data_IF_252278495764
#
_entry.id   IF_252278495764
#
_cell.length_a   1.000
_cell.length_b   1.000
_cell.length_c   1.000
_cell.angle_alpha   90.00
_cell.angle_beta   90.00
_cell.angle_gamma   90.00
#
_symmetry.space_group_name_H-M   'P 1'
#
loop_
_entity.id
_entity.type
_entity.pdbx_description
1 polymer ?
#
# COMPACT_ATOMS: atom_id res chain seq x y z
N UNK A 1 -0.61 -1.84 10.54
CA UNK A 1 0.25 -1.08 9.78
C UNK A 1 0.58 0.48 10.68
N UNK A 2 0.16 1.01 11.00
CA UNK A 2 0.05 2.10 12.09
C UNK A 2 1.21 2.47 13.49
N UNK A 3 2.00 1.21 13.91
CA UNK A 3 2.72 1.07 14.60
C UNK A 3 3.62 0.19 13.73
N UNK A 4 3.98 -0.09 12.77
CA UNK A 4 4.99 -0.84 12.40
C UNK A 4 5.79 -0.01 11.18
N UNK A 5 5.05 0.87 10.89
CA UNK A 5 5.58 1.92 9.77
C UNK A 5 6.54 3.05 10.82
N UNK A 6 5.86 3.56 11.14
CA UNK A 6 6.68 4.69 12.22
C UNK A 6 8.66 3.54 12.53
N UNK A 7 7.87 2.54 13.28
CA UNK A 7 9.58 1.57 13.62
C UNK A 7 10.65 1.04 12.61
N UNK A 8 9.95 1.09 11.13
CA UNK A 8 10.78 1.12 10.26
C UNK A 8 11.25 2.59 10.26
N UNK A 9 10.05 3.24 10.08
CA UNK A 9 11.19 4.67 9.86
C UNK A 9 12.49 5.22 10.87
N UNK A 10 12.06 4.50 12.06
CA UNK A 10 12.68 4.86 13.17
C UNK A 10 14.25 4.46 12.88
N UNK A 11 13.75 2.93 12.78
CA UNK A 11 15.21 2.18 12.68
C UNK A 11 15.84 2.95 11.77
N UNK A 12 15.51 2.72 10.35
CA UNK A 12 15.92 3.87 9.10
C UNK A 12 16.72 5.23 9.42
N UNK A 13 15.94 6.01 9.99
CA UNK A 13 16.44 7.61 10.53
C UNK A 13 17.77 7.29 11.26
N UNK A 14 17.68 6.30 12.46
CA UNK A 14 19.04 6.21 13.14
C UNK A 14 19.76 4.96 12.62
N UNK A 15 19.88 4.03 11.91
CA UNK A 15 20.71 3.29 11.27
C UNK A 15 21.81 4.31 10.24
N UNK A 16 22.79 3.84 10.44
CA UNK A 16 23.74 4.56 9.04
C UNK A 16 24.35 2.67 8.22
N UNK A 17 23.50 1.57 8.68
CA UNK A 17 23.54 0.52 8.26
C UNK A 17 22.49 0.27 7.00
N UNK A 18 21.48 1.45 7.16
CA UNK A 18 19.89 0.91 5.93
C UNK A 18 20.40 2.29 5.54
N UNK A 19 20.40 2.37 4.19
CA UNK A 19 20.04 3.02 3.38
C UNK A 19 18.58 3.80 3.83
N UNK A 20 19.00 5.15 3.78
CA UNK A 20 17.73 6.26 4.39
C UNK A 20 17.05 6.25 2.82
N UNK A 21 15.83 6.30 2.70
CA UNK A 21 15.18 6.63 1.50
C UNK A 21 15.66 8.10 1.41
N UNK A 22 15.91 8.64 0.02
CA UNK A 22 16.39 9.69 -0.40
C UNK A 22 14.66 10.40 -0.44
N UNK A 23 15.08 11.34 0.52
CA UNK A 23 13.52 12.09 0.49
C UNK A 23 12.98 12.76 -0.68
N UNK A 24 12.55 11.59 -1.34
CA UNK A 24 12.12 12.34 -2.70
C UNK A 24 10.34 12.61 -2.60
N UNK A 25 9.72 14.08 -2.06
CA UNK A 25 8.60 14.12 -2.03
C UNK A 25 7.56 13.47 -3.04
N UNK A 26 8.35 13.22 -4.09
CA UNK A 26 7.54 12.93 -5.64
C UNK A 26 7.22 11.27 -5.96
N UNK A 27 8.18 10.62 -4.79
CA UNK A 27 8.11 9.07 -4.83
C UNK A 27 7.16 8.50 -3.67
N UNK A 28 6.62 7.02 -4.21
CA UNK A 28 5.69 6.94 -3.22
C UNK A 28 5.91 5.67 -2.36
N UNK A 29 6.92 6.51 -1.65
CA UNK A 29 7.66 5.37 -0.03
C UNK A 29 7.11 5.28 1.15
N UNK A 30 6.83 4.06 1.69
CA UNK A 30 6.87 3.90 2.96
C UNK A 30 6.10 5.14 4.08
N UNK A 31 7.65 6.59 3.55
CA UNK A 31 7.15 7.77 4.26
C UNK A 31 6.39 8.58 3.94
N UNK A 32 6.33 8.44 2.61
CA UNK A 32 5.11 9.40 1.71
C UNK A 32 4.16 9.35 2.01
N UNK A 33 4.09 7.70 1.67
CA UNK A 33 2.39 7.17 1.97
C UNK A 33 1.82 7.50 3.24
N UNK A 34 2.41 6.90 4.17
CA UNK A 34 2.00 6.69 5.90
C UNK A 34 1.66 8.31 5.59
N UNK A 35 2.70 9.36 5.39
CA UNK A 35 2.43 11.14 5.42
C UNK A 35 1.28 11.67 4.92
N UNK A 36 1.08 11.21 3.72
CA UNK A 36 -0.30 11.14 3.03
C UNK A 36 -1.51 10.65 4.00
N UNK A 37 -1.54 9.63 4.40
CA UNK A 37 -2.44 8.69 5.27
C UNK A 37 -2.82 9.80 6.77
N UNK A 38 -1.78 10.00 7.04
CA UNK A 38 -1.82 11.39 8.10
C UNK A 38 -2.28 12.11 7.48
N UNK A 39 -2.25 12.86 6.93
CA UNK A 39 -2.67 14.11 6.58
C UNK A 39 -3.82 13.95 5.99
N UNK A 40 -4.50 12.93 6.10
CA UNK A 40 -5.99 13.23 5.57
C UNK A 40 -5.82 12.95 4.22
N UNK A 41 -5.28 12.58 3.52
CA UNK A 41 -5.18 12.14 2.05
C UNK A 41 -5.95 10.72 1.65
N UNK A 42 -6.63 10.86 0.88
CA UNK A 42 -6.92 9.62 0.17
C UNK A 42 -6.45 8.89 -0.78
N UNK A 43 -6.25 7.36 -1.31
CA UNK A 43 -5.34 6.97 -1.84
C UNK A 43 -5.93 7.16 -3.01
N UNK A 44 -5.20 7.34 -4.37
CA UNK A 44 -5.84 7.08 -5.77
C UNK A 44 -6.68 6.08 -5.88
N UNK A 45 -8.17 6.26 -6.81
CA UNK A 45 -8.84 5.51 -6.85
C UNK A 45 -8.47 4.09 -7.08
N UNK A 46 -9.28 3.24 -6.66
CA UNK A 46 -8.53 1.25 -6.75
C UNK A 46 -8.94 1.08 -7.97
N UNK A 47 -9.66 1.78 -8.90
CA UNK A 47 -9.80 1.27 -10.23
C UNK A 47 -8.51 1.70 -11.11
N UNK A 48 -8.10 0.89 -11.71
CA UNK A 48 -6.67 1.08 -12.72
C UNK A 48 -7.01 1.98 -14.00
N UNK A 49 -8.19 1.66 -14.79
CA UNK A 49 -8.31 3.32 -15.55
C UNK A 49 -8.42 4.36 -15.19
N UNK A 50 -9.00 4.76 -13.62
CA UNK A 50 -8.54 6.00 -12.94
C UNK A 50 -7.34 6.41 -12.52
N UNK A 51 -6.57 5.59 -12.16
CA UNK A 51 -5.53 5.47 -11.76
C UNK A 51 -4.57 6.40 -12.73
N UNK A 52 -4.98 5.63 -14.05
CA UNK A 52 -4.19 6.23 -15.58
C UNK A 52 -4.83 7.24 -16.22
N UNK A 53 -5.74 7.81 -15.68
CA UNK A 53 -6.29 9.54 -16.13
C UNK A 53 -6.13 10.05 -15.08
N UNK A 54 -5.08 11.94 -15.59
CA UNK A 54 -4.73 12.24 -14.73
C UNK A 54 -5.82 12.85 -14.40
N UNK A 55 -6.69 13.36 -15.12
CA UNK A 55 -7.98 14.33 -15.07
C UNK A 55 -8.54 14.15 -13.91
N UNK A 56 -9.33 12.41 -14.33
CA UNK A 56 -10.13 11.96 -12.89
C UNK A 56 -9.37 12.27 -11.54
N UNK A 57 -8.05 11.73 -11.58
CA UNK A 57 -7.13 11.52 -10.10
C UNK A 57 -7.06 13.15 -9.15
N UNK A 58 -6.61 14.07 -10.45
CA UNK A 58 -6.46 15.55 -10.36
C UNK A 58 -7.90 15.87 -9.05
N UNK A 59 -8.97 15.88 -10.19
CA UNK A 59 -10.40 15.94 -9.24
C UNK A 59 -10.63 15.50 -8.20
N UNK A 60 -9.91 14.85 -7.38
CA UNK A 60 -10.10 14.14 -5.88
C UNK A 60 -8.69 14.72 -5.53
N UNK A 61 -7.53 14.74 -5.81
CA UNK A 61 -6.20 15.36 -5.29
C UNK A 61 -6.63 15.86 -3.83
N UNK A 62 -7.47 17.19 -4.01
CA UNK A 62 -7.55 18.25 -3.25
C UNK A 62 -8.42 17.57 -2.09
N UNK A 63 -9.28 16.08 -2.13
CA UNK A 63 -10.52 15.93 -0.49
C UNK A 63 -9.45 15.60 -0.14
N UNK A 64 -9.99 15.39 1.20
CA UNK A 64 -9.08 15.36 2.61
C UNK A 64 -10.70 14.45 2.91
N UNK A 65 -10.07 13.29 3.60
CA UNK A 65 -11.26 12.37 4.94
C UNK A 65 -10.92 13.23 6.48
N UNK A 66 -12.10 14.08 6.90
CA UNK A 66 -11.55 14.29 8.22
C UNK A 66 -11.53 12.90 9.65
N UNK A 67 -11.34 11.69 8.69
CA UNK A 67 -11.11 10.58 9.69
C UNK A 67 -9.63 10.22 10.24
N UNK A 68 -9.49 9.95 10.93
CA UNK A 68 -8.37 9.59 11.66
C UNK A 68 -8.04 8.13 11.53
N UNK A 69 -6.81 7.82 11.19
CA UNK A 69 -6.19 6.67 10.41
C UNK A 69 -6.79 5.61 11.06
N UNK A 70 -7.18 5.37 12.61
CA UNK A 70 -7.38 4.04 13.52
C UNK A 70 -8.73 4.07 12.83
N UNK A 71 -9.41 4.76 12.77
CA UNK A 71 -11.34 4.62 12.06
C UNK A 71 -11.06 4.53 10.43
N UNK A 72 -10.26 4.72 10.18
CA UNK A 72 -10.40 4.71 8.43
C UNK A 72 -10.86 3.20 7.80
N UNK A 73 -11.69 2.60 6.83
CA UNK A 73 -11.60 1.48 6.20
C UNK A 73 -10.56 1.09 5.69
N UNK A 74 -10.49 -0.35 5.85
CA UNK A 74 -9.79 -1.28 5.56
C UNK A 74 -8.89 -1.18 4.14
N UNK A 75 -9.64 -0.52 3.18
CA UNK A 75 -8.95 -1.16 2.43
C UNK A 75 -8.20 0.75 1.60
N UNK A 76 -8.32 1.68 2.38
CA UNK A 76 -7.15 2.82 2.75
C UNK A 76 -5.76 2.40 2.86
N UNK A 77 -5.90 0.87 3.53
CA UNK A 77 -4.12 1.12 3.69
C UNK A 77 -3.48 -0.25 2.92
N UNK A 78 -4.10 -0.17 1.64
CA UNK A 78 -4.09 -1.30 0.85
C UNK A 78 -2.40 -0.92 0.57
N UNK A 79 -2.12 0.20 -0.21
CA UNK A 79 -0.80 0.72 -0.67
C UNK A 79 0.00 0.76 0.00
N UNK A 80 -0.26 1.28 1.81
CA UNK A 80 0.72 0.97 2.32
C UNK A 80 1.38 -0.17 3.58
N UNK A 81 0.13 -1.28 2.82
CA UNK A 81 0.55 -2.40 3.48
C UNK A 81 1.64 -2.74 2.10
N UNK A 82 1.51 -2.45 1.06
CA UNK A 82 2.30 -2.96 -0.07
C UNK A 82 3.77 -2.40 -0.36
N UNK A 83 3.87 -0.99 0.71
CA UNK A 83 5.06 -0.49 0.82
C UNK A 83 5.68 -0.84 2.09
N UNK A 84 4.91 -1.10 3.02
CA UNK A 84 5.54 -1.69 4.61
C UNK A 84 6.61 -3.16 4.18
N UNK A 85 5.57 -4.20 2.97
CA UNK A 85 6.15 -5.63 2.50
C UNK A 85 7.23 -4.86 2.03
N UNK A 86 7.57 -4.31 1.02
CA UNK A 86 8.84 -3.94 0.39
C UNK A 86 9.64 -3.10 1.13
N UNK A 87 9.34 -2.47 2.43
CA UNK A 87 10.16 -1.86 3.32
C UNK A 87 10.98 -2.59 3.88
N UNK A 88 10.15 -4.17 4.45
CA UNK A 88 11.22 -4.85 5.30
C UNK A 88 11.75 -5.76 4.34
N UNK A 89 11.55 -5.94 3.25
CA UNK A 89 12.47 -6.89 2.65
C UNK A 89 13.53 -6.38 2.36
N UNK A 90 13.29 -4.95 1.90
CA UNK A 90 14.84 -4.35 1.84
C UNK A 90 15.41 -3.85 2.26
N UNK A 91 14.95 -3.66 4.03
CA UNK A 91 15.59 -3.30 5.36
C UNK A 91 16.20 -4.84 5.44
N UNK A 92 15.50 -6.06 5.33
CA UNK A 92 16.32 -7.41 5.41
C UNK A 92 17.46 -7.84 4.59
N UNK A 93 16.99 -7.96 3.50
CA UNK A 93 18.24 -8.09 2.55
C UNK A 93 19.50 -6.89 2.31
N UNK A 94 19.84 -5.76 2.73
CA UNK A 94 20.41 -5.41 3.04
C UNK A 94 21.50 -5.31 4.44
N UNK A 95 20.49 -5.89 5.59
CA UNK A 95 21.23 -6.50 6.79
C UNK A 95 21.69 -7.94 6.29
N UNK A 96 21.34 -8.48 5.39
CA UNK A 96 21.71 -10.12 5.74
C UNK A 96 23.09 -10.03 4.26
N UNK A 97 23.15 -9.18 3.28
CA UNK A 97 24.43 -9.12 2.24
C UNK A 97 25.48 -8.11 3.13
N UNK A 98 25.02 -7.64 4.09
CA UNK A 98 26.35 -6.83 5.09
C UNK A 98 26.84 -8.03 5.64
N UNK A 99 26.36 -8.84 6.63
CA UNK A 99 26.44 -9.91 7.67
C UNK A 99 26.95 -10.91 6.56
N UNK A 100 26.42 -11.44 5.30
CA UNK A 100 26.98 -12.79 4.48
C UNK A 100 28.53 -12.14 4.26
N UNK A 101 28.65 -10.85 4.24
CA UNK A 101 29.91 -10.07 2.94
C UNK A 101 30.72 -9.69 4.21
N UNK A 102 30.61 -10.19 5.79
CA UNK A 102 31.83 -9.55 6.63
C UNK A 102 31.54 -8.34 7.07
N UNK A 103 31.16 -7.39 6.66
CA UNK A 103 30.82 -5.79 7.15
C UNK A 103 30.53 -5.76 8.43
N UNK A 104 29.72 -6.62 8.83
CA UNK A 104 28.99 -6.56 10.40
C UNK A 104 28.83 -7.48 10.99
N UNK A 105 28.69 -8.11 11.79
CA UNK A 105 28.52 -9.35 12.45
C UNK A 105 27.09 -9.27 12.98
N UNK A 106 26.50 -10.33 13.15
CA UNK A 106 24.99 -10.59 14.20
C UNK A 106 25.10 -9.96 15.39
N UNK A 107 26.38 -9.75 15.94
CA UNK A 107 25.90 -9.01 17.13
C UNK A 107 26.29 -7.67 17.14
N UNK A 108 26.54 -7.12 16.07
CA UNK A 108 26.50 -5.33 15.82
C UNK A 108 25.30 -5.14 16.16
N UNK A 109 25.83 -3.63 16.92
CA UNK A 109 24.05 -2.93 16.94
C UNK A 109 23.81 -2.24 15.92
N UNK A 110 22.63 -2.05 15.05
CA UNK A 110 22.15 -2.01 13.99
C UNK A 110 22.01 0.08 14.41
N UNK A 111 22.33 0.52 15.20
CA UNK A 111 22.34 2.06 15.15
C UNK A 111 22.95 2.20 16.88
N UNK A 112 23.00 3.22 17.66
CA UNK A 112 24.25 3.62 19.28
C UNK A 112 22.84 3.36 19.92
N UNK A 113 22.75 2.74 21.07
CA UNK A 113 22.28 2.11 21.72
C UNK A 113 20.76 1.73 21.34
N UNK A 114 20.88 0.95 20.11
CA UNK A 114 19.55 0.06 19.40
C UNK A 114 19.99 -1.15 19.19
N UNK A 115 18.80 -2.46 18.86
CA UNK A 115 18.62 -3.39 18.75
C UNK A 115 19.83 -3.92 18.48
N UNK A 116 20.67 -5.23 18.60
CA UNK A 116 21.56 -5.90 18.03
C UNK A 116 20.92 -6.25 15.87
N UNK A 117 21.91 -6.94 15.36
CA UNK A 117 21.50 -7.04 13.91
C UNK A 117 20.67 -8.23 13.85
N UNK A 118 20.70 -9.14 14.61
CA UNK A 118 19.94 -10.26 14.40
C UNK A 118 18.31 -10.37 15.57
N UNK A 119 18.74 -9.44 16.49
CA UNK A 119 17.80 -8.52 17.41
C UNK A 119 16.38 -8.02 16.22
N UNK A 120 17.11 -7.12 15.33
CA UNK A 120 16.56 -6.73 14.52
C UNK A 120 15.77 -7.03 13.29
N UNK A 121 16.20 -8.33 13.24
CA UNK A 121 15.62 -9.27 11.98
C UNK A 121 14.64 -10.36 12.29
N UNK A 122 14.76 -10.53 13.38
CA UNK A 122 13.92 -11.26 14.18
C UNK A 122 12.74 -10.88 14.16
N UNK A 123 13.12 -9.55 14.52
CA UNK A 123 11.47 -8.23 14.83
C UNK A 123 10.66 -8.16 13.53
N UNK A 124 11.78 -7.91 12.31
CA UNK A 124 11.47 -8.40 11.06
C UNK A 124 10.36 -9.25 10.44
N UNK A 125 10.92 -10.61 11.20
CA UNK A 125 10.36 -11.77 10.52
C UNK A 125 9.02 -11.88 11.42
N UNK A 126 8.95 -11.77 12.21
CA UNK A 126 8.15 -11.77 13.62
C UNK A 126 6.74 -10.67 13.07
N UNK A 127 7.50 -9.47 12.36
CA UNK A 127 6.43 -8.57 11.35
C UNK A 127 5.61 -8.91 10.47
N UNK A 128 6.26 -10.00 9.72
CA UNK A 128 6.32 -10.79 8.34
C UNK A 128 5.50 -11.47 8.39
N UNK A 129 5.06 -12.00 10.05
CA UNK A 129 4.34 -13.20 10.41
C UNK A 129 3.14 -12.80 10.79
N UNK A 130 3.02 -11.18 11.37
CA UNK A 130 0.99 -11.15 11.59
C UNK A 130 1.31 -10.05 10.14
N UNK A 131 1.28 -9.68 9.60
CA UNK A 131 1.33 -8.84 8.21
C UNK A 131 0.99 -9.53 7.24
N UNK A 132 1.33 -11.10 7.39
CA UNK A 132 0.91 -12.20 6.26
C UNK A 132 -0.09 -12.97 6.77
N UNK A 133 -0.69 -12.83 8.05
CA UNK A 133 -1.38 -13.68 8.51
C UNK A 133 -2.29 -14.24 7.64
N UNK A 134 -3.18 -15.36 7.17
CA UNK A 134 -3.99 -15.61 6.18
C UNK A 134 -4.98 -14.83 6.43
N UNK A 135 -5.42 -14.89 8.16
CA UNK A 135 -6.85 -14.40 8.13
C UNK A 135 -7.29 -12.62 7.92
N UNK A 136 -5.85 -12.05 8.33
CA UNK A 136 -5.58 -10.72 8.14
C UNK A 136 -5.78 -10.06 6.74
N UNK A 137 -4.82 -10.91 5.98
CA UNK A 137 -4.38 -10.58 4.43
C UNK A 137 -5.63 -11.18 3.72
N UNK A 138 -7.18 -12.23 3.93
CA UNK A 138 -8.12 -12.17 3.39
C UNK A 138 -9.52 -11.37 3.56
N UNK A 139 -8.85 -10.41 5.07
CA UNK A 139 -10.18 -9.63 5.01
C UNK A 139 -9.80 -8.18 5.24
N UNK A 140 -8.52 -7.77 4.34
CA UNK A 140 -7.57 -6.96 3.68
C UNK A 140 -7.97 -6.80 1.95
N UNK A 141 -8.36 -7.85 1.64
CA UNK A 141 -8.40 -8.54 0.21
C UNK A 141 -10.22 -8.05 0.00
N UNK A 142 -10.80 -9.01 0.85
CA UNK A 142 -12.04 -8.64 0.47
C UNK A 142 -12.68 -6.94 1.16
N UNK A 143 -11.76 -6.58 1.95
CA UNK A 143 -12.18 -5.06 1.80
C UNK A 143 -11.55 -4.26 0.62
N UNK A 144 -10.94 -4.38 0.12
CA UNK A 144 -10.11 -3.81 -1.38
C UNK A 144 -10.73 -4.27 -2.31
N UNK A 145 -11.77 -5.36 -2.27
CA UNK A 145 -12.46 -6.04 -3.53
C UNK A 145 -13.89 -5.31 -3.24
N UNK A 146 -14.49 -5.16 -2.12
CA UNK A 146 -15.90 -4.07 -2.07
C UNK A 146 -15.87 -3.09 -2.24
N UNK A 147 -14.12 -2.58 -2.34
CA UNK A 147 -14.16 -1.19 -2.22
C UNK A 147 -14.37 -0.73 -3.67
N UNK A 148 -13.64 -1.51 -4.88
CA UNK A 148 -13.54 -1.29 -6.13
C UNK A 148 -15.07 -1.54 -6.57
N UNK A 149 -15.87 -2.51 -5.89
CA UNK A 149 -17.20 -2.84 -6.66
C UNK A 149 -17.86 -1.22 -6.08
N UNK A 150 -17.61 -0.66 -5.22
CA UNK A 150 -18.54 0.42 -4.73
C UNK A 150 -17.70 1.79 -5.90
N UNK A 151 -16.41 1.90 -6.45
CA UNK A 151 -16.04 2.28 -6.91
C UNK A 151 -16.74 2.67 -8.82
N UNK A 152 -16.61 0.70 -8.87
CA UNK A 152 -17.55 0.64 -10.83
C UNK A 152 -18.62 0.88 -10.33
N UNK A 153 -19.48 0.93 -9.47
CA UNK A 153 -21.26 1.35 -9.15
C UNK A 153 -21.05 2.99 -8.83
N UNK A 154 -20.24 3.38 -8.42
CA UNK A 154 -20.28 5.06 -8.35
C UNK A 154 -19.88 5.54 -9.97
N UNK A 155 -19.16 4.89 -10.78
CA UNK A 155 -18.69 5.65 -11.96
C UNK A 155 -19.75 5.24 -12.68
N UNK A 156 -20.62 3.65 -12.62
CA UNK A 156 -22.05 3.56 -13.83
C UNK A 156 -22.70 4.44 -13.27
N UNK A 157 -22.57 4.79 -12.09
CA UNK A 157 -23.74 6.14 -11.86
C UNK A 157 -23.65 7.53 -12.30
N UNK A 158 -22.41 8.00 -12.40
CA UNK A 158 -22.00 9.09 -13.19
C UNK A 158 -22.05 9.12 -14.53
N UNK A 159 -21.74 7.96 -14.91
CA UNK A 159 -21.76 7.47 -16.74
C UNK A 159 -22.94 7.69 -17.41
N UNK A 160 -24.43 7.44 -16.30
CA UNK A 160 -26.19 7.38 -16.99
C UNK A 160 -25.65 8.90 -16.42
N UNK A 161 -25.31 9.82 -15.45
CA UNK A 161 -25.65 10.98 -15.77
C UNK A 161 -25.48 12.07 -16.72
N UNK A 162 -24.18 11.21 -17.53
CA UNK A 162 -23.21 12.01 -17.90
C UNK A 162 -24.17 11.19 -20.12
N UNK A 163 -25.35 11.09 -19.57
CA UNK A 163 -25.79 10.44 -20.52
C UNK A 163 -24.88 9.16 -21.73
N UNK A 164 -23.86 8.57 -20.92
CA UNK A 164 -22.91 7.91 -21.97
C UNK A 164 -23.71 6.51 -21.95
N UNK A 165 -24.42 5.73 -20.68
CA UNK A 165 -24.96 5.00 -20.49
C UNK A 165 -26.40 5.04 -20.03
N UNK A 166 -27.38 3.94 -20.40
CA UNK A 166 -28.89 3.79 -20.49
C UNK A 166 -29.09 3.49 -18.91
N UNK A 167 -30.37 3.52 -18.53
CA UNK A 167 -30.79 3.53 -16.96
C UNK A 167 -31.03 1.64 -17.07
N UNK A 168 -31.15 1.33 -18.48
CA UNK A 168 -31.43 -0.22 -18.82
C UNK A 168 -30.11 -1.32 -18.44
N UNK A 169 -29.07 -0.07 -19.49
CA UNK A 169 -27.42 -0.63 -19.63
C UNK A 169 -27.06 -0.64 -18.09
N UNK A 170 -27.35 0.37 -17.21
CA UNK A 170 -26.86 0.10 -15.79
C UNK A 170 -27.65 -1.05 -15.19
N UNK A 171 -28.84 -1.35 -15.02
CA UNK A 171 -29.68 -2.00 -14.63
C UNK A 171 -28.57 -4.04 -15.25
N UNK A 172 -28.57 -3.77 -16.02
CA UNK A 172 -27.54 -5.08 -16.81
C UNK A 172 -26.24 -5.18 -15.77
N UNK A 173 -25.64 -4.13 -16.01
CA UNK A 173 -24.32 -3.99 -15.83
C UNK A 173 -24.21 -4.15 -14.38
N UNK A 174 -25.03 -3.61 -13.54
CA UNK A 174 -25.55 -4.10 -11.97
C UNK A 174 -25.54 -5.01 -11.35
N UNK A 175 -26.59 -5.92 -12.42
CA UNK A 175 -27.11 -7.19 -11.75
C UNK A 175 -25.63 -8.03 -11.33
N UNK A 176 -24.79 -7.93 -13.38
CA UNK A 176 -23.73 -9.12 -13.51
C UNK A 176 -22.41 -8.43 -12.12
N UNK A 177 -22.39 -7.31 -11.62
CA UNK A 177 -21.54 -6.26 -10.96
C UNK A 177 -21.73 -7.27 -9.40
N UNK A 178 -22.95 -7.68 -8.97
CA UNK A 178 -23.75 -7.88 -7.99
C UNK A 178 -23.55 -9.33 -8.02
N UNK A 179 -23.69 -9.91 -8.81
CA UNK A 179 -23.36 -11.91 -9.09
C UNK A 179 -22.41 -12.75 -8.34
N UNK A 180 -22.55 -13.22 -8.22
CA UNK A 180 -21.49 -13.99 -6.75
C UNK A 180 -20.77 -14.68 -7.48
N UNK A 181 -20.85 -15.29 -8.50
CA UNK A 181 -19.94 -15.95 -9.65
C UNK A 181 -18.96 -14.42 -10.55
N UNK A 182 -19.25 -13.84 -10.51
CA UNK A 182 -18.57 -12.23 -10.75
C UNK A 182 -17.68 -11.39 -9.78
N UNK A 183 -18.32 -11.34 -8.41
CA UNK A 183 -17.73 -11.16 -7.23
C UNK A 183 -16.87 -11.90 -6.80
N UNK A 184 -16.92 -12.96 -6.86
CA UNK A 184 -15.31 -14.35 -6.35
C UNK A 184 -14.74 -13.49 -7.53
N UNK A 185 -14.66 -13.49 -9.07
CA UNK A 185 -14.10 -13.51 -10.08
C UNK A 185 -13.17 -11.82 -9.89
N UNK A 186 -14.21 -11.06 -9.13
CA UNK A 186 -13.27 -9.57 -9.68
C UNK A 186 -12.13 -9.44 -8.44
N UNK A 187 -11.11 -9.01 -9.00
CA UNK A 187 -9.64 -8.96 -8.31
C UNK A 187 -9.94 -8.14 -7.16
N UNK A 188 -9.13 -9.00 -5.82
CA UNK A 188 -9.02 -8.33 -4.64
C UNK A 188 -7.41 -7.75 -4.54
N UNK A 189 -6.38 -7.58 -3.73
CA UNK A 189 -5.20 -7.33 -3.51
C UNK A 189 -4.54 -7.85 -4.70
N UNK A 190 -3.60 -7.20 -5.37
CA UNK A 190 -2.71 -7.63 -6.35
C UNK A 190 -1.70 -8.52 -5.87
N UNK A 191 -1.44 -9.69 -6.20
CA UNK A 191 -0.28 -10.75 -5.96
C UNK A 191 0.96 -10.28 -6.46
N UNK A 192 1.38 -10.06 -5.47
CA UNK A 192 2.60 -9.70 -5.30
C UNK A 192 4.04 -10.72 -4.61
N UNK A 193 3.22 -11.98 -4.90
CA UNK A 193 3.93 -13.28 -4.20
C UNK A 193 5.41 -13.15 -5.16
N UNK A 194 6.18 -12.90 -4.77
CA UNK A 194 7.82 -13.16 -5.55
C UNK A 194 8.39 -11.65 -6.19
N UNK A 195 7.58 -10.73 -5.87
CA UNK A 195 8.08 -9.36 -6.21
C UNK A 195 8.92 -8.73 -5.59
N UNK A 196 10.20 -8.26 -5.98
CA UNK A 196 11.50 -7.22 -5.55
C UNK A 196 10.93 -5.64 -4.71
N UNK A 197 11.45 -6.10 -3.90
CA UNK A 197 11.17 -4.38 -3.22
C UNK A 197 11.08 -2.72 -4.58
N UNK A 198 12.01 -3.02 -5.31
CA UNK A 198 11.95 -2.32 -6.43
C UNK A 198 10.78 -2.78 -7.09
N UNK A 199 10.53 -3.48 -7.40
CA UNK A 199 9.13 -3.81 -8.65
C UNK A 199 7.81 -3.37 -7.79
N UNK A 200 8.03 -3.40 -6.48
CA UNK A 200 6.24 -2.93 -5.49
C UNK A 200 6.55 -1.31 -5.43
N UNK A 201 7.74 -0.90 -5.67
CA UNK A 201 8.03 0.57 -5.28
C UNK A 201 7.87 1.59 -6.82
N UNK A 202 8.21 0.67 -7.73
CA UNK A 202 8.20 0.85 -9.55
C UNK A 202 6.52 1.19 -9.97
N UNK A 203 5.44 0.24 -9.07
CA UNK A 203 4.59 0.18 -9.34
C UNK A 203 3.35 0.96 -8.41
N UNK A 204 4.40 1.30 -7.00
CA UNK A 204 3.43 2.41 -6.64
C UNK A 204 3.93 3.71 -7.01
N UNK A 205 5.17 4.16 -7.20
CA UNK A 205 5.42 5.05 -8.30
C UNK A 205 4.59 5.30 -9.25
N UNK A 206 4.18 4.46 -10.43
CA UNK A 206 3.12 4.51 -11.29
C UNK A 206 1.59 4.71 -10.78
N UNK A 207 1.02 4.21 -9.73
CA UNK A 207 -0.20 4.26 -9.59
C UNK A 207 -0.53 6.13 -8.58
N UNK A 208 1.03 6.66 -8.16
CA UNK A 208 1.14 7.80 -7.22
C UNK A 208 1.36 9.08 -8.39
N UNK A 209 1.82 8.15 -9.50
CA UNK A 209 2.73 9.91 -10.35
C UNK A 209 2.01 10.85 -10.73
N UNK A 210 0.65 11.18 -10.32
CA UNK A 210 -0.49 12.32 -11.13
C UNK A 210 -0.28 13.09 -9.40
N UNK A 211 -0.54 12.20 -8.30
CA UNK A 211 -0.59 13.06 -7.46
C UNK A 211 0.86 13.22 -6.36
N UNK A 212 1.58 12.59 -6.78
CA UNK A 212 2.93 13.07 -5.92
C UNK A 212 3.96 13.37 -6.87
#
# INVERSE_FOLDING_TARGET
FLKLAPYLLDAETRSALLPADEHDPHRASLKTLFARLQAGHLAPSPLPEHTSDAAKVKATMHLRTGMRPMVRPLEDFEDLYYALLAKMQAQHHVLRARVESNFNGVGDALYVRGPTIAGYVQTLVEFWMVVNEPDFVQQLDEAVRRARIRAMHQDMLAQVQLGALTEADMAELLADLYDEDEYAGMHGMAWIGGWAPSMIAAWLDKKYRVVL
#
